data_IF_970941066648
#
_entry.id   IF_970941066648
#
_cell.length_a   1.000
_cell.length_b   1.000
_cell.length_c   1.000
_cell.angle_alpha   90.00
_cell.angle_beta   90.00
_cell.angle_gamma   90.00
#
_symmetry.space_group_name_H-M   'P 1'
#
loop_
_entity.id
_entity.type
_entity.pdbx_description
1 polymer ?
#
# COMPACT_ATOMS: atom_id res chain seq x y z
N UNK A 1 13.40 31.01 25.07
CA UNK A 1 11.91 30.77 25.01
C UNK A 1 11.56 29.69 23.35
N UNK A 2 11.70 28.53 23.21
CA UNK A 2 11.76 27.75 21.77
C UNK A 2 10.27 27.82 21.15
N UNK A 3 10.47 28.47 20.11
CA UNK A 3 9.03 27.88 19.25
C UNK A 3 8.88 26.50 18.88
N UNK A 4 7.64 26.30 19.40
CA UNK A 4 7.01 25.32 19.13
C UNK A 4 6.54 24.76 17.82
N UNK A 5 7.34 24.61 17.24
CA UNK A 5 6.76 24.18 15.97
C UNK A 5 5.82 23.38 15.80
N UNK A 6 4.75 23.35 14.91
CA UNK A 6 3.55 22.54 14.68
C UNK A 6 4.07 21.65 13.74
N UNK A 7 4.15 20.24 13.32
CA UNK A 7 4.63 19.47 12.79
C UNK A 7 3.22 18.63 12.02
N UNK A 8 3.28 18.22 10.67
CA UNK A 8 2.39 17.20 9.87
C UNK A 8 2.43 16.35 10.73
N UNK A 9 0.64 15.79 10.97
CA UNK A 9 0.62 14.69 11.86
C UNK A 9 1.01 13.35 11.60
N UNK A 10 1.69 12.60 12.34
CA UNK A 10 2.22 11.30 11.99
C UNK A 10 1.28 10.71 11.68
N UNK A 11 2.24 9.83 11.08
CA UNK A 11 1.16 8.39 10.16
C UNK A 11 0.55 7.36 11.48
N UNK A 12 1.44 6.83 11.90
CA UNK A 12 1.05 6.54 13.76
C UNK A 12 -0.82 7.20 14.38
N UNK A 13 -0.60 8.42 13.88
CA UNK A 13 -1.39 9.12 14.49
C UNK A 13 -2.57 9.20 13.33
N UNK A 14 -2.54 8.64 12.43
CA UNK A 14 -3.66 8.72 11.22
C UNK A 14 -5.39 8.01 11.77
N UNK A 15 -6.18 8.37 11.93
CA UNK A 15 -7.61 7.97 11.95
C UNK A 15 -7.82 6.59 11.15
N UNK A 16 -8.31 5.70 11.52
CA UNK A 16 -8.65 4.74 11.21
C UNK A 16 -9.23 5.00 9.89
N UNK A 17 -9.48 4.08 8.86
CA UNK A 17 -10.59 4.06 7.49
C UNK A 17 -11.88 4.35 7.63
N UNK A 18 -12.09 5.11 7.59
CA UNK A 18 -13.89 5.33 7.82
C UNK A 18 -15.17 4.14 7.32
N UNK A 19 -15.93 3.42 8.06
CA UNK A 19 -16.36 2.48 7.74
C UNK A 19 -17.29 2.82 6.81
N UNK A 20 -17.28 1.80 4.96
CA UNK A 20 -17.94 2.41 3.89
C UNK A 20 -19.26 2.71 4.13
N UNK A 21 -20.01 3.51 3.82
CA UNK A 21 -21.11 3.90 3.71
C UNK A 21 -22.41 2.91 2.85
N UNK A 22 -21.87 2.43 1.91
CA UNK A 22 -22.64 1.55 0.97
C UNK A 22 -21.78 0.15 0.82
N UNK A 23 -23.33 -0.84 0.88
CA UNK A 23 -22.67 -2.34 0.79
C UNK A 23 -21.94 -2.97 -0.12
N UNK A 24 -22.30 -2.46 -1.42
CA UNK A 24 -21.52 -2.22 -2.45
C UNK A 24 -19.82 -1.83 -2.38
N UNK A 25 -19.47 -1.07 -1.52
CA UNK A 25 -18.29 -0.57 -1.14
C UNK A 25 -17.36 -1.67 -0.40
N UNK A 26 -18.24 -2.09 0.24
CA UNK A 26 -17.56 -2.82 1.48
C UNK A 26 -17.06 -3.74 0.84
N UNK A 27 -17.96 -5.10 0.19
CA UNK A 27 -17.56 -5.63 -0.74
C UNK A 27 -16.29 -5.45 -2.05
N UNK A 28 -16.07 -4.40 -2.00
CA UNK A 28 -15.21 -3.89 -2.75
C UNK A 28 -13.63 -3.59 -2.26
N UNK A 29 -14.14 -3.53 -0.43
CA UNK A 29 -12.91 -2.94 0.10
C UNK A 29 -12.56 -4.76 0.94
N UNK A 30 -13.67 -5.18 1.20
CA UNK A 30 -13.21 -7.02 1.68
C UNK A 30 -12.41 -8.23 0.31
N UNK A 31 -12.86 -7.42 -0.84
CA UNK A 31 -12.04 -8.08 -1.45
C UNK A 31 -10.85 -7.35 -2.82
N UNK A 32 -10.11 -6.44 -1.86
CA UNK A 32 -8.69 -5.78 -2.08
C UNK A 32 -7.79 -6.82 -2.44
N UNK A 33 -7.55 -7.08 -1.20
CA UNK A 33 -6.47 -8.00 -1.37
C UNK A 33 -6.55 -9.36 -2.58
N UNK A 34 -7.34 -9.70 -3.01
CA UNK A 34 -8.10 -10.68 -3.79
C UNK A 34 -7.50 -10.04 -5.65
N UNK A 35 -7.92 -8.63 -5.24
CA UNK A 35 -7.33 -8.18 -6.73
C UNK A 35 -6.05 -7.31 -6.89
N UNK A 36 -5.37 -6.62 -5.62
CA UNK A 36 -4.32 -6.51 -5.93
C UNK A 36 -3.57 -7.88 -6.28
N UNK A 37 -3.86 -9.43 -6.18
CA UNK A 37 -3.14 -10.17 -6.47
C UNK A 37 -3.53 -11.15 -7.42
N UNK A 38 -4.61 -10.69 -8.43
CA UNK A 38 -5.26 -10.45 -9.17
C UNK A 38 -4.26 -11.45 -10.30
N UNK A 39 -4.19 -12.31 -11.56
CA UNK A 39 -3.58 -12.98 -12.31
C UNK A 39 -3.50 -11.89 -12.98
N UNK A 40 -4.60 -10.91 -13.38
CA UNK A 40 -4.75 -9.65 -14.84
C UNK A 40 -3.95 -8.61 -14.27
N UNK A 41 -3.71 -8.47 -12.87
CA UNK A 41 -2.96 -7.34 -11.91
C UNK A 41 -1.33 -7.48 -11.86
N UNK A 42 -1.01 -9.31 -11.98
CA UNK A 42 0.44 -9.71 -11.60
C UNK A 42 1.01 -9.32 -12.68
N UNK A 43 2.31 -8.38 -12.83
CA UNK A 43 3.15 -8.71 -13.69
C UNK A 43 3.34 -9.75 -14.72
N UNK A 44 3.47 -9.81 -15.96
CA UNK A 44 4.03 -10.51 -17.42
C UNK A 44 5.64 -11.36 -16.58
N UNK A 45 5.03 -12.85 -16.46
CA UNK A 45 6.66 -13.43 -15.61
C UNK A 45 7.70 -12.77 -16.78
N UNK A 46 8.85 -12.64 -16.40
CA UNK A 46 9.55 -12.77 -17.31
C UNK A 46 10.45 -13.92 -16.88
N UNK A 47 10.63 -15.13 -18.16
CA UNK A 47 11.39 -16.43 -18.13
C UNK A 47 12.93 -15.98 -17.80
N UNK A 48 13.44 -15.22 -17.30
CA UNK A 48 14.54 -14.48 -17.19
C UNK A 48 15.08 -14.31 -15.59
N UNK A 49 14.65 -15.31 -14.98
CA UNK A 49 16.23 -14.82 -13.32
C UNK A 49 17.25 -14.53 -13.86
N UNK A 50 17.21 -13.33 -14.07
CA UNK A 50 18.92 -13.04 -13.45
C UNK A 50 18.92 -11.96 -12.13
N UNK A 51 19.45 -12.35 -11.07
CA UNK A 51 19.59 -11.87 -10.13
C UNK A 51 18.92 -10.11 -9.84
N UNK A 52 18.07 -9.61 -9.31
CA UNK A 52 18.25 -8.37 -8.80
C UNK A 52 18.84 -8.33 -7.22
N UNK A 53 19.75 -9.67 -7.01
CA UNK A 53 20.62 -9.73 -5.92
C UNK A 53 22.02 -8.85 -6.10
N UNK A 54 22.04 -7.94 -6.80
CA UNK A 54 23.23 -6.72 -7.38
C UNK A 54 23.21 -5.39 -7.28
N UNK A 55 22.22 -4.81 -6.43
CA UNK A 55 21.33 -3.03 -6.47
C UNK A 55 22.36 -2.81 -5.12
N UNK A 56 22.76 -3.36 -4.23
CA UNK A 56 23.38 -3.25 -2.96
C UNK A 56 24.87 -3.73 -2.47
N UNK A 57 25.68 -3.25 -3.96
CA UNK A 57 27.15 -2.80 -3.47
C UNK A 57 27.57 -1.26 -4.34
N UNK A 58 26.98 -0.62 -3.87
CA UNK A 58 27.86 0.56 -3.96
C UNK A 58 28.32 1.54 -2.85
#
# INVERSE_FOLDING_TARGET
>A
MANHVKLPRKLSEEPEAPKPRRPSHAKVIEQLDRWANSPGLQPPKVDNAEDDSKAEAI
#
